data_IF_518187899536
#
_entry.id   IF_518187899536
#
_cell.length_a   1.000
_cell.length_b   1.000
_cell.length_c   1.000
_cell.angle_alpha   90.00
_cell.angle_beta   90.00
_cell.angle_gamma   90.00
#
_symmetry.space_group_name_H-M   'P 1'
#
loop_
_entity.id
_entity.type
_entity.pdbx_description
1 polymer ?
#
# COMPACT_ATOMS: atom_id res chain seq x y z
N UNK A 1 -9.25 -18.16 6.69
CA UNK A 1 -8.85 -16.65 7.30
C UNK A 1 -8.58 -15.68 6.45
N UNK A 2 -7.47 -15.62 4.92
CA UNK A 2 -7.85 -14.62 4.51
C UNK A 2 -8.91 -14.16 3.51
N UNK A 3 -9.38 -15.46 2.94
CA UNK A 3 -10.41 -15.05 2.39
C UNK A 3 -11.61 -14.33 3.26
N UNK A 4 -11.89 -14.69 4.79
CA UNK A 4 -12.65 -14.04 5.17
C UNK A 4 -11.94 -12.23 5.55
N UNK A 5 -10.88 -13.07 5.83
CA UNK A 5 -10.87 -11.07 5.94
C UNK A 5 -10.97 -9.87 4.58
N UNK A 6 -10.19 -10.80 3.40
CA UNK A 6 -10.86 -10.09 2.62
C UNK A 6 -12.07 -9.89 1.83
N UNK A 7 -13.50 -10.79 2.43
CA UNK A 7 -14.45 -10.51 2.19
C UNK A 7 -15.04 -9.58 3.58
N UNK A 8 -14.43 -9.40 4.71
CA UNK A 8 -14.84 -8.49 5.42
C UNK A 8 -14.51 -7.02 4.82
N UNK A 9 -13.18 -7.03 4.56
CA UNK A 9 -12.52 -5.78 3.47
C UNK A 9 -13.77 -5.26 2.78
N UNK A 10 -14.02 -6.08 1.42
CA UNK A 10 -15.02 -5.81 0.71
C UNK A 10 -16.61 -5.40 0.90
N UNK A 11 -16.92 -5.89 2.45
CA UNK A 11 -17.49 -5.61 2.77
C UNK A 11 -17.98 -3.95 3.74
N UNK A 12 -16.99 -3.96 4.39
CA UNK A 12 -16.69 -2.60 4.67
C UNK A 12 -16.55 -1.69 3.79
N UNK A 13 -16.17 -2.17 2.67
CA UNK A 13 -15.79 -0.56 1.68
C UNK A 13 -17.16 -0.31 0.84
N UNK A 14 -18.42 -1.12 1.35
CA UNK A 14 -19.18 -0.94 0.85
C UNK A 14 -20.04 -0.22 1.92
N UNK A 15 -20.58 -0.72 3.17
CA UNK A 15 -20.84 -0.85 4.12
C UNK A 15 -20.36 1.04 4.97
N UNK A 16 -19.29 1.29 4.91
CA UNK A 16 -18.78 2.39 4.75
C UNK A 16 -18.46 3.54 3.86
N UNK A 17 -19.33 3.00 2.72
CA UNK A 17 -19.70 3.96 1.65
C UNK A 17 -17.82 4.31 1.12
N UNK A 18 -16.78 4.02 1.11
CA UNK A 18 -15.83 3.51 0.75
C UNK A 18 -15.80 3.62 -0.99
N UNK A 19 -16.21 2.43 -1.52
CA UNK A 19 -16.72 2.41 -2.01
C UNK A 19 -18.34 2.45 -2.68
N UNK A 20 -18.65 3.77 -3.22
CA UNK A 20 -20.01 4.04 -3.38
C UNK A 20 -20.02 4.93 -4.92
N UNK A 21 -21.63 5.65 -4.64
CA UNK A 21 -22.07 6.04 -6.36
C UNK A 21 -22.20 7.71 -5.21
N UNK A 22 -21.43 8.37 -6.68
CA UNK A 22 -21.24 9.93 -6.73
C UNK A 22 -22.13 10.54 -7.80
N UNK A 23 -22.24 11.79 -7.82
CA UNK A 23 -23.09 12.69 -8.51
C UNK A 23 -22.28 12.71 -9.79
N UNK A 24 -22.36 12.89 -10.95
CA UNK A 24 -21.47 13.10 -12.07
C UNK A 24 -21.44 14.82 -12.46
N UNK A 25 -20.48 15.35 -12.71
CA UNK A 25 -20.15 17.00 -12.52
C UNK A 25 -20.63 17.39 -13.80
N UNK A 26 -21.20 16.96 -14.54
CA UNK A 26 -22.16 16.94 -15.32
C UNK A 26 -23.64 17.03 -15.78
N UNK A 27 -24.20 16.80 -14.28
CA UNK A 27 -25.58 16.30 -14.46
C UNK A 27 -25.73 15.17 -14.44
N UNK A 28 -26.70 14.27 -14.36
CA UNK A 28 -27.15 12.96 -14.96
C UNK A 28 -26.54 12.03 -14.00
N UNK A 29 -26.89 10.55 -14.30
CA UNK A 29 -26.71 9.14 -13.77
C UNK A 29 -25.37 9.65 -12.53
N UNK A 30 -25.87 8.86 -11.33
CA UNK A 30 -24.72 8.28 -10.55
C UNK A 30 -23.60 7.53 -11.31
N UNK A 31 -22.46 7.64 -10.83
CA UNK A 31 -21.36 6.70 -11.29
C UNK A 31 -20.42 6.25 -9.47
N UNK A 32 -20.03 5.25 -10.50
CA UNK A 32 -18.59 4.61 -9.22
C UNK A 32 -17.88 5.67 -8.84
N UNK A 33 -17.55 6.08 -7.53
CA UNK A 33 -16.29 6.72 -7.21
C UNK A 33 -15.07 6.37 -7.63
N UNK A 34 -14.73 5.12 -7.88
CA UNK A 34 -13.26 5.03 -8.42
C UNK A 34 -13.69 5.57 -10.07
N UNK A 35 -14.00 5.55 -10.57
CA UNK A 35 -14.48 5.75 -11.70
C UNK A 35 -13.92 6.91 -12.56
N UNK A 36 -13.29 7.00 -13.28
CA UNK A 36 -12.92 8.16 -14.27
C UNK A 36 -14.47 8.69 -14.83
N UNK A 37 -14.42 10.04 -14.45
CA UNK A 37 -15.98 10.34 -15.01
C UNK A 37 -16.01 10.77 -16.55
N UNK A 38 -15.05 10.76 -17.23
CA UNK A 38 -14.72 11.92 -17.98
C UNK A 38 -14.41 10.39 -19.57
N UNK A 39 -13.72 8.96 -18.75
CA UNK A 39 -13.83 8.02 -19.70
C UNK A 39 -15.27 7.06 -19.67
N UNK A 40 -15.25 6.86 -20.66
CA UNK A 40 -16.98 5.71 -20.65
C UNK A 40 -16.46 4.70 -20.44
N UNK A 41 -15.15 3.69 -20.49
CA UNK A 41 -14.97 2.00 -20.75
C UNK A 41 -14.57 2.64 -18.92
N UNK A 42 -13.96 3.24 -18.13
CA UNK A 42 -13.94 3.64 -16.81
C UNK A 42 -15.14 3.45 -15.87
N UNK A 43 -16.21 3.92 -16.45
CA UNK A 43 -17.16 4.03 -16.18
C UNK A 43 -17.93 3.02 -15.86
N UNK A 44 -18.02 2.77 -16.80
CA UNK A 44 -18.72 1.03 -17.39
C UNK A 44 -17.79 -0.11 -16.20
N UNK A 45 -16.46 -0.28 -16.03
CA UNK A 45 -16.05 -1.44 -15.24
C UNK A 45 -15.38 -1.18 -14.14
N UNK A 46 -16.18 0.14 -13.74
CA UNK A 46 -15.85 0.55 -12.75
C UNK A 46 -17.40 -0.14 -11.68
N UNK A 47 -18.37 -0.03 -12.56
CA UNK A 47 -19.85 -0.75 -12.26
C UNK A 47 -19.98 -1.76 -12.55
N UNK A 48 -19.14 -2.08 -13.06
CA UNK A 48 -18.90 -3.73 -13.01
C UNK A 48 -18.36 -4.41 -11.53
N UNK A 49 -17.16 -3.87 -12.02
CA UNK A 49 -16.88 -4.69 -10.69
C UNK A 49 -17.08 -4.34 -9.26
N UNK A 50 -17.94 -2.57 -9.03
CA UNK A 50 -18.62 -2.69 -7.67
C UNK A 50 -19.57 -3.64 -7.75
N UNK A 51 -20.61 -3.74 -8.78
CA UNK A 51 -21.23 -4.77 -8.90
C UNK A 51 -20.76 -6.12 -8.49
N UNK A 52 -20.11 -6.59 -8.37
CA UNK A 52 -19.67 -8.19 -8.83
C UNK A 52 -19.11 -7.89 -6.81
N UNK A 53 -18.59 -6.80 -6.22
CA UNK A 53 -17.91 -7.05 -4.87
C UNK A 53 -19.15 -7.04 -4.20
N UNK A 54 -20.50 -5.97 -4.25
CA UNK A 54 -21.67 -6.00 -3.91
C UNK A 54 -22.40 -7.83 -3.91
N UNK A 55 -22.70 -8.45 -5.18
CA UNK A 55 -23.10 -9.96 -5.18
C UNK A 55 -22.56 -10.90 -3.60
N UNK A 56 -21.16 -10.59 -3.75
CA UNK A 56 -20.34 -11.39 -2.51
C UNK A 56 -20.80 -10.49 -1.00
N UNK A 57 -20.98 -9.53 -0.56
CA UNK A 57 -21.65 -8.75 0.30
C UNK A 57 -22.56 -9.25 0.74
N UNK A 58 -23.51 -9.58 -0.18
CA UNK A 58 -25.15 -9.87 -0.10
C UNK A 58 -26.12 -8.43 0.49
N UNK A 59 -25.34 -7.15 0.28
CA UNK A 59 -25.86 -5.66 0.36
C UNK A 59 -26.77 -5.64 -0.40
N UNK A 60 -27.78 -4.87 -0.98
CA UNK A 60 -29.30 -5.14 -1.35
C UNK A 60 -28.96 -3.65 -2.93
N UNK A 61 -27.60 -2.97 -2.46
CA UNK A 61 -27.42 -2.06 -3.46
C UNK A 61 -26.06 -1.30 -2.84
N UNK A 62 -25.52 -0.22 -3.94
CA UNK A 62 -24.55 0.18 -3.57
C UNK A 62 -25.42 1.61 -2.71
N UNK A 63 -24.71 2.18 -2.04
CA UNK A 63 -24.76 3.72 -1.08
C UNK A 63 -24.24 5.03 -1.83
N UNK A 64 -24.82 6.15 -1.41
CA UNK A 64 -24.20 7.30 -1.93
C UNK A 64 -23.02 7.87 -1.38
N UNK A 65 -22.13 8.21 -1.74
CA UNK A 65 -20.83 8.62 -0.60
C UNK A 65 -21.20 9.97 0.22
N UNK A 66 -20.40 10.13 1.19
CA UNK A 66 -20.59 10.83 2.18
C UNK A 66 -20.11 12.47 1.74
N UNK A 67 -21.02 12.71 1.73
CA UNK A 67 -20.60 14.31 1.02
C UNK A 67 -19.17 15.01 2.10
N UNK A 68 -17.96 15.37 1.41
CA UNK A 68 -16.79 16.12 2.40
C UNK A 68 -16.41 14.59 2.88
N UNK A 69 -16.12 13.87 2.78
CA UNK A 69 -15.52 12.72 3.44
C UNK A 69 -14.27 12.32 2.27
N UNK A 70 -13.06 11.85 2.95
CA UNK A 70 -12.31 11.95 2.31
C UNK A 70 -11.92 10.21 2.19
N UNK A 71 -12.45 9.98 1.09
CA UNK A 71 -12.17 8.34 0.47
C UNK A 71 -10.59 7.79 0.68
N UNK A 72 -9.38 8.74 0.32
CA UNK A 72 -8.07 7.96 0.49
C UNK A 72 -8.17 8.19 1.69
N UNK A 73 -8.19 8.97 3.06
CA UNK A 73 -8.15 8.42 4.52
C UNK A 73 -8.98 7.29 4.90
N UNK A 74 -10.03 6.99 4.73
CA UNK A 74 -10.62 6.01 4.65
C UNK A 74 -10.53 4.57 3.98
N UNK A 75 -9.67 4.55 3.02
CA UNK A 75 -8.99 3.41 2.17
C UNK A 75 -8.27 3.51 3.11
N UNK A 76 -7.27 4.28 3.33
CA UNK A 76 -6.15 4.17 4.21
C UNK A 76 -6.49 2.58 5.57
N UNK A 77 -7.23 3.79 5.98
CA UNK A 77 -7.87 2.63 7.30
C UNK A 77 -8.01 1.11 7.13
N UNK A 78 -9.09 0.94 6.16
CA UNK A 78 -9.57 -0.41 5.94
C UNK A 78 -8.29 -1.06 5.80
N UNK A 79 -7.65 -0.91 4.74
CA UNK A 79 -6.27 -1.56 4.51
C UNK A 79 -5.47 -1.88 5.40
N UNK A 80 -5.53 -0.69 6.39
CA UNK A 80 -4.47 -0.88 7.96
C UNK A 80 -4.90 -2.05 8.31
N UNK A 81 -6.61 -2.05 8.60
CA UNK A 81 -7.28 -3.29 9.27
C UNK A 81 -6.70 -4.26 8.72
N UNK A 82 -7.57 -4.14 7.37
CA UNK A 82 -6.82 -5.76 6.92
C UNK A 82 -5.48 -6.23 7.29
N UNK A 83 -4.95 -5.60 6.65
CA UNK A 83 -3.43 -5.91 7.38
C UNK A 83 -3.29 -6.49 8.91
N UNK A 84 -3.17 -5.25 9.66
CA UNK A 84 -3.09 -5.75 11.02
C UNK A 84 -4.17 -7.25 11.23
N UNK A 85 -5.40 -7.26 10.93
CA UNK A 85 -5.81 -8.89 11.34
C UNK A 85 -5.36 -9.83 10.46
N UNK A 86 -4.63 -9.91 9.07
CA UNK A 86 -3.93 -10.62 8.72
C UNK A 86 -2.34 -10.99 9.32
N UNK A 87 -2.01 -10.12 9.78
CA UNK A 87 -0.14 -10.19 9.86
C UNK A 87 -0.90 -10.47 11.50
N UNK A 88 -1.84 -10.59 12.35
CA UNK A 88 -2.11 -11.01 13.87
C UNK A 88 -1.92 -12.34 13.76
N UNK A 89 -2.47 -13.16 12.31
CA UNK A 89 -2.52 -14.36 12.55
C UNK A 89 -1.28 -15.08 11.86
N UNK A 90 -0.65 -14.30 11.30
CA UNK A 90 0.53 -15.28 10.83
C UNK A 90 1.52 -15.84 11.90
N UNK A 91 2.24 -16.93 11.98
CA UNK A 91 3.00 -17.07 12.47
C UNK A 91 4.77 -16.08 12.50
N UNK A 92 5.41 -15.57 13.71
CA UNK A 92 6.04 -14.93 13.50
C UNK A 92 7.56 -15.75 13.19
N UNK A 93 7.29 -15.40 11.86
CA UNK A 93 9.22 -16.23 11.15
C UNK A 93 10.36 -15.85 12.21
N UNK A 94 9.78 -14.16 12.08
CA UNK A 94 10.86 -14.27 13.45
C UNK A 94 10.48 -12.17 14.07
N UNK A 95 10.21 -12.22 15.00
CA UNK A 95 10.06 -11.20 15.78
C UNK A 95 8.92 -10.59 15.79
N UNK A 96 8.29 -9.55 15.96
CA UNK A 96 7.01 -9.10 16.88
C UNK A 96 6.78 -7.87 14.88
N UNK A 97 5.33 -7.87 14.61
CA UNK A 97 5.15 -7.18 13.43
C UNK A 97 3.73 -5.83 13.94
N UNK A 98 4.18 -5.03 13.73
CA UNK A 98 3.40 -3.95 13.72
C UNK A 98 3.14 -3.08 12.44
N UNK A 99 1.82 -2.68 12.03
CA UNK A 99 0.85 -2.16 11.33
C UNK A 99 0.27 -0.55 11.92
N UNK A 100 1.18 0.51 11.17
CA UNK A 100 1.40 2.08 11.69
C UNK A 100 0.61 2.46 10.58
N UNK A 101 -0.17 3.41 11.08
CA UNK A 101 -0.91 4.31 9.53
C UNK A 101 0.27 5.65 9.68
N UNK A 102 0.32 6.50 8.96
CA UNK A 102 0.91 7.83 9.02
C UNK A 102 2.17 7.98 9.69
N UNK A 103 3.04 6.86 9.79
CA UNK A 103 4.44 7.60 10.97
C UNK A 103 5.34 8.27 10.46
N UNK A 104 6.18 8.94 11.43
CA UNK A 104 7.09 9.77 10.79
C UNK A 104 8.44 8.83 10.44
N UNK A 105 8.91 9.08 9.32
CA UNK A 105 10.22 7.87 8.66
C UNK A 105 11.00 8.08 9.60
N UNK A 106 11.52 9.51 10.16
CA UNK A 106 13.01 9.07 10.92
C UNK A 106 12.78 8.62 12.82
N UNK A 107 11.48 7.32 13.07
CA UNK A 107 11.37 6.68 13.93
C UNK A 107 11.68 5.55 13.78
N UNK A 108 11.99 4.99 12.68
CA UNK A 108 12.76 3.88 11.84
C UNK A 108 14.28 3.38 12.14
N UNK A 109 14.85 2.82 12.55
CA UNK A 109 16.43 2.51 12.61
C UNK A 109 17.11 3.13 11.37
N UNK A 110 16.45 2.50 10.06
CA UNK A 110 17.40 2.74 8.77
C UNK A 110 17.54 4.82 8.52
N UNK A 111 16.42 5.11 9.23
CA UNK A 111 15.62 6.68 8.82
C UNK A 111 16.44 7.23 9.33
N UNK A 112 17.09 7.24 11.19
CA UNK A 112 16.85 7.67 12.51
C UNK A 112 17.88 8.89 11.95
N UNK A 113 18.48 8.60 11.17
CA UNK A 113 19.84 10.01 10.59
C UNK A 113 18.95 11.63 10.11
N UNK A 114 17.81 11.08 9.38
CA UNK A 114 17.07 12.63 9.23
C UNK A 114 16.04 13.29 9.85
N UNK A 115 15.87 12.88 11.42
CA UNK A 115 15.85 13.74 12.38
C UNK A 115 17.50 14.52 12.76
N UNK A 116 18.34 14.18 12.90
CA UNK A 116 19.20 15.00 12.87
C UNK A 116 19.33 16.04 12.01
N UNK A 117 19.81 15.34 10.73
CA UNK A 117 19.60 16.54 9.22
C UNK A 117 18.56 17.32 9.34
N UNK A 118 17.04 17.07 9.72
CA UNK A 118 16.21 18.30 10.21
C UNK A 118 16.77 18.93 11.16
N UNK A 119 17.18 18.83 12.52
CA UNK A 119 17.66 19.48 13.51
C UNK A 119 18.44 20.40 12.77
N UNK A 120 19.39 20.09 12.45
CA UNK A 120 20.60 21.36 11.39
C UNK A 120 20.03 21.60 10.72
N UNK A 121 19.05 21.90 9.77
CA UNK A 121 18.52 22.56 8.80
C UNK A 121 17.47 23.32 9.20
N UNK A 122 16.92 22.95 10.47
CA UNK A 122 15.77 23.93 11.09
C UNK A 122 17.11 24.95 11.86
N UNK A 123 18.09 24.74 11.96
CA UNK A 123 19.24 25.40 12.98
C UNK A 123 19.97 26.56 11.55
N UNK A 124 20.32 25.96 10.63
CA UNK A 124 21.18 26.27 9.74
C UNK A 124 19.97 26.97 8.21
N UNK A 125 20.45 28.01 8.10
CA UNK A 125 19.03 28.83 6.74
C UNK A 125 19.58 27.97 5.66
N UNK A 126 20.89 28.48 5.50
CA UNK A 126 21.62 27.95 4.13
C UNK A 126 21.08 26.43 4.02
N UNK A 127 21.14 25.51 5.07
CA UNK A 127 20.91 23.95 5.04
C UNK A 127 19.46 24.46 4.96
N UNK A 128 18.90 24.70 4.95
CA UNK A 128 17.30 24.44 4.64
C UNK A 128 17.01 24.92 3.18
N UNK A 129 18.08 26.47 2.83
CA UNK A 129 17.47 26.62 1.56
C UNK A 129 17.84 25.42 0.65
N UNK A 130 18.99 24.88 0.65
CA UNK A 130 19.85 23.78 -0.09
C UNK A 130 19.07 22.13 -0.17
N UNK A 131 18.73 21.63 1.69
CA UNK A 131 18.01 20.80 1.62
C UNK A 131 16.20 20.26 1.10
N UNK A 132 16.20 22.02 1.39
CA UNK A 132 14.72 21.72 0.62
C UNK A 132 13.51 21.05 1.83
N UNK A 133 11.91 20.92 1.76
CA UNK A 133 11.11 20.28 2.83
C UNK A 133 11.44 18.91 2.49
N UNK A 134 11.98 17.96 1.45
CA UNK A 134 12.46 16.66 0.82
C UNK A 134 12.28 15.56 1.81
N UNK A 135 12.58 15.73 3.07
CA UNK A 135 12.39 14.63 4.08
C UNK A 135 11.58 14.31 5.13
N UNK A 136 10.50 15.19 5.14
CA UNK A 136 9.04 14.59 5.50
C UNK A 136 8.44 14.11 4.99
N UNK A 137 8.56 12.53 4.35
CA UNK A 137 8.14 11.57 3.94
C UNK A 137 7.39 10.89 5.01
N UNK A 138 5.66 10.70 4.85
CA UNK A 138 5.25 9.98 5.44
C UNK A 138 4.56 9.01 4.92
N UNK A 139 4.95 7.64 4.79
CA UNK A 139 4.28 6.64 4.53
C UNK A 139 2.59 5.90 5.03
N UNK A 140 1.80 5.80 4.42
CA UNK A 140 0.36 5.90 4.30
C UNK A 140 0.08 4.58 5.30
N UNK A 141 1.00 3.53 4.78
CA UNK A 141 0.85 2.28 6.19
C UNK A 141 2.16 1.95 6.13
N UNK A 142 2.67 1.28 7.31
CA UNK A 142 4.22 0.65 7.41
C UNK A 142 3.87 -0.66 8.69
N UNK A 143 4.60 -1.68 7.65
CA UNK A 143 4.80 -2.73 8.76
C UNK A 143 6.30 -2.39 9.24
N UNK A 144 6.43 -2.60 10.67
CA UNK A 144 7.43 -2.38 11.13
C UNK A 144 7.79 -3.91 12.18
N UNK A 145 8.94 -3.88 12.38
CA UNK A 145 9.38 -5.30 13.02
C UNK A 145 10.43 -4.42 14.05
N UNK A 146 10.05 -5.42 15.45
CA UNK A 146 10.91 -4.38 16.51
C UNK A 146 11.93 -5.57 16.74
N UNK A 147 12.89 -4.72 17.37
CA UNK A 147 14.53 -5.60 17.47
C UNK A 147 13.96 -6.92 18.52
N UNK A 148 15.06 -7.54 18.80
CA UNK A 148 14.52 -9.23 19.27
C UNK A 148 15.49 -9.46 19.98
N UNK A 149 15.38 -10.18 20.93
CA UNK A 149 16.66 -10.34 22.16
C UNK A 149 17.05 -11.36 21.62
N UNK A 150 18.36 -11.73 22.38
CA UNK A 150 19.61 -12.58 22.00
C UNK A 150 19.19 -13.90 21.44
N UNK A 151 18.16 -14.31 22.81
CA UNK A 151 17.81 -15.50 23.01
C UNK A 151 16.54 -16.14 21.82
N UNK A 152 15.81 -15.02 21.18
CA UNK A 152 14.65 -14.75 20.41
C UNK A 152 15.62 -15.70 19.12
N UNK A 153 16.88 -14.85 18.48
CA UNK A 153 17.57 -14.24 17.56
C UNK A 153 18.56 -15.83 17.37
N UNK A 154 18.60 -16.59 18.24
CA UNK A 154 19.37 -18.04 18.31
C UNK A 154 20.58 -17.69 19.13
N UNK A 155 20.51 -17.86 20.14
CA UNK A 155 21.66 -17.68 20.92
C UNK A 155 23.01 -18.28 20.83
N UNK A 156 22.67 -19.25 20.25
CA UNK A 156 23.90 -20.61 19.91
C UNK A 156 24.15 -19.84 18.44
N UNK A 157 23.74 -19.44 17.80
CA UNK A 157 24.22 -18.38 16.67
C UNK A 157 25.35 -16.95 16.82
N UNK A 158 25.57 -16.64 17.63
CA UNK A 158 25.73 -15.55 18.39
C UNK A 158 26.82 -15.43 19.16
N UNK A 159 27.33 -16.93 20.12
CA UNK A 159 27.50 -17.06 21.18
C UNK A 159 27.67 -16.33 22.27
N UNK A 160 27.53 -16.93 23.41
CA UNK A 160 27.48 -15.94 24.88
C UNK A 160 28.93 -15.43 25.02
N UNK A 161 28.89 -13.71 25.68
CA UNK A 161 30.14 -13.04 25.70
C UNK A 161 31.23 -12.52 24.39
N UNK A 162 30.15 -12.97 22.80
CA UNK A 162 30.84 -12.69 22.16
C UNK A 162 30.63 -11.37 21.85
N UNK A 163 31.31 -10.33 21.54
CA UNK A 163 31.43 -9.05 20.91
C UNK A 163 30.83 -8.79 19.40
N UNK A 164 30.42 -9.70 18.78
CA UNK A 164 30.20 -9.68 17.54
C UNK A 164 28.67 -9.30 17.17
N UNK A 165 28.56 -8.64 15.64
CA UNK A 165 26.70 -8.92 15.47
C UNK A 165 26.43 -7.09 15.91
N UNK A 166 27.16 -6.47 16.21
CA UNK A 166 27.04 -5.00 17.02
C UNK A 166 26.07 -4.14 16.00
N UNK A 167 26.40 -4.61 14.74
CA UNK A 167 25.72 -3.40 13.72
C UNK A 167 24.11 -3.73 13.36
N UNK A 168 23.72 -4.85 13.13
CA UNK A 168 22.36 -5.02 13.12
C UNK A 168 21.58 -4.67 14.00
N UNK A 169 20.68 -4.07 13.07
CA UNK A 169 19.46 -3.44 13.71
C UNK A 169 18.28 -4.31 14.73
N UNK A 170 17.83 -5.48 13.93
CA UNK A 170 17.37 -6.54 15.23
C UNK A 170 17.55 -7.00 15.83
N UNK A 171 18.88 -6.83 16.41
CA UNK A 171 19.50 -7.29 18.06
C UNK A 171 19.09 -6.37 19.33
N UNK A 172 17.95 -6.36 20.07
CA UNK A 172 18.23 -5.41 20.87
C UNK A 172 18.76 -5.28 21.96
N UNK A 173 19.58 -6.11 22.49
CA UNK A 173 21.22 -5.61 22.73
C UNK A 173 22.15 -4.39 22.46
N UNK A 174 21.93 -4.47 20.81
CA UNK A 174 22.54 -3.02 20.03
C UNK A 174 21.66 -1.69 20.28
N UNK A 175 20.72 -1.87 21.10
CA UNK A 175 19.32 -0.51 21.25
C UNK A 175 20.16 0.97 21.91
N UNK A 176 21.22 0.97 22.27
CA UNK A 176 21.64 1.74 22.60
C UNK A 176 22.52 2.24 21.53
N UNK A 177 23.27 1.68 20.87
CA UNK A 177 23.44 2.65 19.19
C UNK A 177 22.78 2.87 18.75
N UNK A 178 20.93 2.04 18.72
CA UNK A 178 20.35 2.30 17.52
C UNK A 178 18.82 3.23 18.20
N UNK A 179 19.50 3.27 19.28
CA UNK A 179 17.47 3.66 20.38
C UNK A 179 16.40 2.73 19.99
N UNK A 180 17.05 1.27 20.24
CA UNK A 180 15.63 0.73 20.00
C UNK A 180 14.58 0.75 18.80
N UNK A 181 15.05 1.33 18.43
CA UNK A 181 13.97 2.05 17.29
C UNK A 181 13.35 0.37 16.11
N UNK A 182 12.58 0.56 15.97
CA UNK A 182 11.88 -0.52 15.03
C UNK A 182 12.65 -0.37 13.78
N UNK A 183 12.68 -1.69 13.03
CA UNK A 183 12.96 -1.51 11.75
C UNK A 183 11.95 -1.52 10.60
N UNK A 184 11.85 -0.32 9.71
CA UNK A 184 10.58 -0.25 8.52
C UNK A 184 11.08 -1.55 7.81
N UNK A 185 10.27 -2.09 7.79
CA UNK A 185 10.07 -3.66 6.53
C UNK A 185 9.53 -4.02 5.48
N UNK A 186 8.12 -3.08 5.47
CA UNK A 186 7.72 -2.58 4.13
C UNK A 186 6.90 -1.12 4.77
N UNK A 187 6.86 -0.33 3.12
CA UNK A 187 6.18 0.48 3.10
C UNK A 187 4.93 0.77 2.16
N UNK A 188 3.49 0.73 2.69
CA UNK A 188 2.41 0.46 1.95
C UNK A 188 1.53 1.87 1.32
N UNK A 189 1.90 2.30 0.32
CA UNK A 189 1.22 3.53 -0.32
C UNK A 189 -0.44 2.75 -1.09
N UNK A 190 -1.27 4.00 -0.20
CA UNK A 190 -2.65 3.26 -0.33
C UNK A 190 -3.21 4.58 -1.44
N UNK A 191 -3.48 4.46 -2.67
CA UNK A 191 -4.43 5.02 -3.82
C UNK A 191 -5.44 4.81 -4.22
N UNK A 192 -6.22 5.31 -3.61
CA UNK A 192 -7.86 4.80 -4.28
C UNK A 192 -8.09 4.69 -5.59
N UNK A 193 -7.62 5.75 -6.30
CA UNK A 193 -7.57 5.69 -7.77
C UNK A 193 -6.51 6.20 -8.48
N UNK A 194 -6.19 6.18 -9.67
CA UNK A 194 -4.49 5.89 -9.97
C UNK A 194 -4.80 7.47 -10.86
N UNK A 195 -4.49 8.66 -10.79
CA UNK A 195 -4.45 9.44 -11.92
C UNK A 195 -2.79 10.09 -11.87
N UNK A 196 -2.71 10.53 -13.17
CA UNK A 196 -0.69 10.72 -13.10
C UNK A 196 -0.29 11.66 -12.36
N UNK A 197 -1.07 12.58 -11.21
CA UNK A 197 0.03 12.68 -9.83
C UNK A 197 -0.24 11.64 -9.36
N UNK A 198 -0.94 10.78 -8.64
CA UNK A 198 -0.85 10.08 -7.67
C UNK A 198 0.11 8.99 -8.44
N UNK A 199 0.10 8.68 -9.55
CA UNK A 199 1.32 7.69 -9.82
C UNK A 199 2.56 8.36 -9.67
N UNK A 200 2.66 9.25 -9.81
CA UNK A 200 4.21 10.30 -10.05
C UNK A 200 4.38 10.03 -8.45
N UNK A 201 3.46 10.65 -7.67
CA UNK A 201 3.75 10.90 -5.97
C UNK A 201 4.39 9.52 -5.44
N UNK A 202 3.39 8.19 -5.91
CA UNK A 202 3.58 7.19 -5.15
C UNK A 202 5.54 6.62 -5.70
N UNK A 203 5.29 6.81 -6.93
CA UNK A 203 7.14 6.96 -7.43
C UNK A 203 7.83 7.58 -6.18
N UNK A 204 7.46 8.55 -6.19
CA UNK A 204 8.77 9.81 -5.51
C UNK A 204 8.90 9.07 -4.56
N UNK A 205 7.74 8.74 -3.67
CA UNK A 205 7.59 8.15 -2.19
C UNK A 205 8.55 7.44 -2.19
N UNK A 206 8.48 6.19 -3.22
CA UNK A 206 9.28 4.98 -3.33
C UNK A 206 10.93 5.33 -3.46
N UNK A 207 11.26 6.18 -4.51
CA UNK A 207 12.87 6.49 -4.61
C UNK A 207 13.06 7.73 -3.20
N UNK A 208 12.71 7.93 -2.68
CA UNK A 208 12.90 8.68 -1.42
C UNK A 208 12.99 7.87 -0.16
N UNK A 209 12.51 6.96 -0.41
CA UNK A 209 12.71 5.65 0.55
C UNK A 209 13.71 4.64 0.41
N UNK A 210 14.40 4.55 -1.17
CA UNK A 210 15.77 3.77 -1.56
C UNK A 210 16.19 4.49 -1.23
N UNK A 211 16.94 6.02 -1.61
CA UNK A 211 17.62 6.95 -1.61
C UNK A 211 18.23 6.87 0.07
N UNK A 212 16.92 7.34 0.79
CA UNK A 212 17.21 8.20 2.13
C UNK A 212 17.83 7.27 3.29
N UNK A 213 17.75 6.01 2.88
CA UNK A 213 17.74 4.35 3.99
C UNK A 213 19.21 4.47 4.07
N UNK A 214 19.64 3.89 5.49
CA UNK A 214 21.24 2.67 5.48
C UNK A 214 20.69 1.44 6.07
N UNK A 215 20.99 0.70 5.20
CA UNK A 215 20.95 -0.48 5.42
C UNK A 215 19.77 -1.14 4.59
N UNK A 216 19.16 -2.18 4.76
CA UNK A 216 18.23 -3.03 4.00
C UNK A 216 17.32 -1.84 3.19
N UNK A 217 16.75 -1.85 2.25
CA UNK A 217 15.30 -1.74 2.09
C UNK A 217 14.36 -2.32 2.22
N UNK A 218 13.22 -1.61 2.85
CA UNK A 218 11.93 -1.96 3.08
C UNK A 218 11.10 -2.46 1.56
N UNK A 219 10.23 -3.54 1.64
CA UNK A 219 9.35 -3.79 0.59
C UNK A 219 8.64 -2.69 0.73
N UNK A 220 7.98 -2.08 -1.11
CA UNK A 220 7.62 -1.15 -1.72
C UNK A 220 6.62 -1.19 -2.00
N UNK A 221 5.53 -1.20 -1.90
CA UNK A 221 4.29 -1.61 -2.46
C UNK A 221 3.14 -0.54 -2.38
N UNK A 222 2.24 -0.91 -3.44
CA UNK A 222 0.91 -0.06 -3.52
C UNK A 222 -0.14 -0.80 -3.32
N UNK A 223 -1.41 0.00 -2.92
CA UNK A 223 -3.09 -0.94 -3.45
C UNK A 223 -3.75 0.18 -3.98
N UNK A 224 -4.80 -0.37 -4.68
CA UNK A 224 -4.86 0.85 -5.32
C UNK A 224 -6.84 0.20 -5.67
N UNK A 225 -7.72 0.97 -5.49
CA UNK A 225 -9.17 0.11 -6.23
C UNK A 225 -9.56 0.83 -8.02
N UNK A 226 -8.25 1.09 -8.21
CA UNK A 226 -7.68 1.50 -10.10
C UNK A 226 -8.92 1.00 -10.92
N UNK A 227 -9.98 0.93 -11.62
CA UNK A 227 -10.53 0.17 -12.84
C UNK A 227 -9.93 -0.33 -13.78
N UNK A 228 -8.83 1.01 -14.49
CA UNK A 228 -8.66 1.14 -16.13
C UNK A 228 -6.87 0.06 -15.55
N UNK A 229 -7.11 -0.39 -16.76
CA UNK A 229 -5.81 -1.53 -17.02
C UNK A 229 -4.18 -0.60 -16.87
N UNK A 230 -5.26 0.42 -17.71
CA UNK A 230 -3.99 1.43 -18.60
C UNK A 230 -2.92 1.96 -17.75
N UNK A 231 -4.00 2.44 -16.49
CA UNK A 231 -3.56 3.45 -14.92
C UNK A 231 -2.75 2.19 -14.28
N UNK A 232 -3.21 1.14 -13.89
CA UNK A 232 -2.85 0.28 -13.71
C UNK A 232 -1.42 -0.52 -13.60
N UNK A 233 -0.90 -0.25 -15.46
CA UNK A 233 0.04 -0.61 -16.43
C UNK A 233 1.13 0.38 -15.46
N UNK A 234 0.54 1.89 -15.77
CA UNK A 234 1.36 3.25 -15.57
C UNK A 234 2.13 3.09 -14.59
N UNK A 235 1.76 2.30 -13.29
CA UNK A 235 2.41 2.35 -12.33
C UNK A 235 3.17 0.76 -12.07
N UNK A 236 2.71 -0.54 -12.22
CA UNK A 236 3.20 -1.54 -11.98
C UNK A 236 4.43 -1.80 -12.97
N UNK A 237 4.02 -1.28 -14.06
CA UNK A 237 5.00 -1.61 -15.21
C UNK A 237 6.09 -0.72 -15.37
N UNK A 238 6.73 -0.06 -13.90
CA UNK A 238 7.59 0.44 -13.76
C UNK A 238 9.09 -0.10 -13.37
N UNK A 239 10.44 0.87 -13.20
CA UNK A 239 11.37 0.01 -13.35
C UNK A 239 12.04 -0.12 -11.75
N UNK A 240 11.06 -0.93 -11.15
CA UNK A 240 11.53 -1.59 -10.08
C UNK A 240 11.64 -0.25 -8.56
N UNK A 241 11.43 0.60 -8.45
CA UNK A 241 10.60 1.44 -7.53
C UNK A 241 10.06 0.70 -6.89
N UNK A 242 8.45 0.21 -6.94
CA UNK A 242 7.72 -0.34 -6.70
C UNK A 242 7.72 -2.18 -6.52
N UNK A 243 8.32 -2.82 -5.85
CA UNK A 243 8.03 -4.63 -5.91
C UNK A 243 6.69 -4.69 -6.59
N UNK A 244 5.58 -4.44 -6.06
CA UNK A 244 4.43 -4.38 -6.57
C UNK A 244 3.22 -4.34 -6.35
N UNK A 245 2.22 -3.93 -7.34
CA UNK A 245 0.69 -3.48 -7.03
C UNK A 245 0.19 -4.77 -6.66
N UNK A 246 -0.98 -4.11 -5.77
CA UNK A 246 -2.41 -5.31 -5.26
C UNK A 246 -3.46 -4.10 -5.88
N UNK A 247 -4.12 -4.94 -6.09
CA UNK A 247 -5.56 -4.49 -6.29
C UNK A 247 -6.76 -4.77 -5.32
N UNK A 248 -7.46 -4.09 -4.60
CA UNK A 248 -8.00 -4.90 -3.93
C UNK A 248 -9.42 -5.39 -3.93
N UNK A 249 -9.58 -6.26 -5.21
CA UNK A 249 -10.33 -6.51 -5.98
C UNK A 249 -10.32 -6.93 -7.17
N UNK A 250 -8.83 -7.79 -7.21
CA UNK A 250 -8.52 -8.33 -8.79
C UNK A 250 -9.07 -9.43 -9.04
N UNK A 251 -9.86 -10.25 -8.51
CA UNK A 251 -10.16 -11.34 -9.22
C UNK A 251 -11.75 -10.55 -10.44
N UNK A 252 -12.55 -9.51 -9.28
CA UNK A 252 -13.47 -8.85 -9.59
C UNK A 252 -13.26 -7.84 -10.58
N UNK A 253 -12.01 -7.70 -10.84
CA UNK A 253 -12.09 -6.59 -11.56
C UNK A 253 -11.38 -7.19 -12.98
N UNK A 254 -10.80 -8.59 -13.21
CA UNK A 254 -10.31 -9.39 -13.88
C UNK A 254 -11.42 -9.75 -14.92
N UNK A 255 -12.84 -9.93 -14.04
CA UNK A 255 -14.38 -10.45 -14.59
C UNK A 255 -14.78 -9.34 -15.09
N UNK A 256 -14.87 -8.26 -14.53
CA UNK A 256 -15.48 -6.72 -15.09
C UNK A 256 -14.88 -6.22 -16.06
N UNK A 257 -13.81 -6.76 -16.52
CA UNK A 257 -12.98 -6.30 -17.59
C UNK A 257 -13.41 -7.50 -18.56
N UNK A 258 -13.66 -8.54 -18.69
CA UNK A 258 -14.09 -9.68 -19.26
C UNK A 258 -15.81 -9.19 -19.94
N UNK A 259 -16.79 -9.02 -18.69
CA UNK A 259 -17.53 -8.74 -19.50
C UNK A 259 -17.64 -6.80 -20.10
N UNK A 260 -16.53 -6.47 -19.83
CA UNK A 260 -16.73 -5.21 -20.46
C UNK A 260 -15.82 -5.31 -21.94
N UNK A 261 -15.13 -6.54 -22.12
CA UNK A 261 -15.01 -6.44 -23.43
C UNK A 261 -15.92 -7.50 -24.32
N UNK A 262 -16.35 -8.40 -23.85
CA UNK A 262 -17.34 -9.06 -24.18
C UNK A 262 -18.98 -7.80 -24.95
N UNK A 263 -19.08 -6.81 -24.39
CA UNK A 263 -19.65 -5.76 -24.55
C UNK A 263 -19.31 -5.14 -25.77
N UNK A 264 -18.29 -4.90 -25.62
CA UNK A 264 -17.34 -3.51 -27.11
C UNK A 264 -15.76 -4.53 -27.14
N UNK A 265 -16.48 -5.97 -28.04
CA UNK A 265 -14.38 -6.39 -28.51
C UNK A 265 -13.75 -5.55 -29.06
N UNK A 266 -13.91 -3.97 -29.22
CA UNK A 266 -12.73 -3.05 -29.59
C UNK A 266 -11.51 -2.90 -28.57
N UNK A 267 -12.22 -3.28 -27.30
CA UNK A 267 -11.03 -3.01 -25.92
C UNK A 267 -10.51 -4.37 -25.49
N UNK A 268 -10.46 -5.36 -26.49
CA UNK A 268 -9.64 -6.54 -25.81
C UNK A 268 -8.26 -6.84 -25.02
N UNK A 269 -7.54 -5.35 -25.94
CA UNK A 269 -6.36 -4.73 -24.88
C UNK A 269 -6.67 -4.45 -23.62
N UNK A 270 -7.62 -4.40 -22.70
CA UNK A 270 -7.79 -4.21 -21.48
C UNK A 270 -7.29 -5.50 -20.62
N UNK A 271 -8.16 -6.39 -21.58
CA UNK A 271 -8.11 -7.93 -20.55
C UNK A 271 -6.54 -8.30 -21.02
N UNK A 272 -5.67 -8.18 -21.88
CA UNK A 272 -4.20 -8.24 -22.58
C UNK A 272 -3.20 -7.98 -21.30
N UNK A 273 -3.57 -6.60 -21.50
CA UNK A 273 -2.71 -5.83 -20.16
C UNK A 273 -2.56 -6.40 -18.32
N UNK A 274 -4.20 -6.35 -18.19
CA UNK A 274 -4.29 -7.12 -17.02
C UNK A 274 -3.93 -8.38 -16.71
N UNK A 275 -3.87 -9.41 -17.86
CA UNK A 275 -3.55 -10.43 -18.61
C UNK A 275 -1.53 -10.71 -18.00
N UNK A 276 -1.32 -9.67 -18.72
CA UNK A 276 0.26 -9.30 -18.74
C UNK A 276 0.75 -9.37 -17.35
N UNK A 277 -0.30 -7.99 -16.72
CA UNK A 277 0.84 -7.52 -15.27
C UNK A 277 0.38 -8.60 -14.53
N UNK A 278 -0.30 -9.38 -14.32
CA UNK A 278 -0.93 -10.73 -13.57
C UNK A 278 0.33 -11.62 -13.81
N UNK A 279 0.59 -11.91 -15.10
CA UNK A 279 1.41 -13.10 -15.26
C UNK A 279 2.95 -12.44 -14.96
N UNK A 280 3.31 -11.27 -15.45
CA UNK A 280 4.44 -10.84 -15.15
C UNK A 280 4.61 -10.62 -13.39
N UNK A 281 3.98 -11.09 -12.37
CA UNK A 281 3.75 -11.07 -11.00
C UNK A 281 4.07 -9.20 -10.60
N UNK A 282 3.06 -8.30 -11.39
CA UNK A 282 3.45 -6.81 -11.32
C UNK A 282 2.38 -6.70 -10.53
N UNK A 283 1.20 -7.42 -10.58
CA UNK A 283 -0.23 -7.19 -10.15
C UNK A 283 -0.90 -7.79 -9.49
N UNK A 284 -1.03 -7.82 -8.47
CA UNK A 284 -1.53 -9.28 -7.67
C UNK A 284 -2.66 -8.53 -6.82
N UNK A 285 -3.72 -9.78 -6.28
CA UNK A 285 -4.81 -9.45 -5.46
C UNK A 285 -4.84 -8.72 -3.56
N UNK A 286 -5.33 -8.01 -3.46
CA UNK A 286 -4.82 -7.96 -1.52
C UNK A 286 -4.30 -8.64 -1.29
N UNK A 287 -5.30 -10.44 -0.96
CA UNK A 287 -4.77 -10.81 -0.35
C UNK A 287 -4.00 -11.80 -0.47
N UNK A 288 -2.90 -11.60 -1.06
CA UNK A 288 -1.38 -11.73 -1.99
C UNK A 288 -0.22 -10.84 -0.92
N UNK A 289 -0.80 -9.53 -0.96
CA UNK A 289 -0.13 -8.76 -0.10
C UNK A 289 0.62 -9.39 1.47
N UNK A 290 -0.51 -9.74 2.45
CA UNK A 290 0.22 -10.21 3.55
C UNK A 290 1.61 -11.56 3.86
N UNK A 291 1.56 -12.62 2.12
CA UNK A 291 2.08 -13.28 2.17
C UNK A 291 3.60 -12.59 1.77
N UNK A 292 3.55 -11.92 0.79
CA UNK A 292 4.42 -11.23 0.03
C UNK A 292 5.21 -10.49 0.99
N UNK A 293 4.52 -9.93 2.28
CA UNK A 293 4.98 -9.29 3.27
C UNK A 293 5.99 -9.51 4.32
N UNK A 294 5.73 -11.29 4.64
CA UNK A 294 6.07 -12.17 6.17
C UNK A 294 7.53 -13.37 4.90
N UNK A 295 7.25 -13.09 3.27
CA UNK A 295 8.65 -14.13 2.36
C UNK A 295 9.50 -13.54 2.82
#
# INVERSE_FOLDING_TARGET
MIAAARARLHHRMLAERVLALRPQRSGGARVVNVADTDNAGSRRVAALLAERIRRQTELPSLLEEIPGERQGASFEHLISDFLKDCLGHMPPSSGSWEVLPGPALDSFAQYRHLRELKRLSDEHEELRLYLGSAYVIRPDIVVARHPMEDEELGVDLIGRGDDLARATFLRKSNAAAHLALPVLHASVSCKWTLRSDRAQNARTEALNLIRDRKGRVPAITVVTAEPMPSRLASLADGTGDIDRVYHVALYELQGAVQDFVTEDPTKGYWEEDLARMVRGLRLADISDLPFDLVS
#
